data_IF_882900087913
#
_entry.id   IF_882900087913
#
_cell.length_a   1.000
_cell.length_b   1.000
_cell.length_c   1.000
_cell.angle_alpha   90.00
_cell.angle_beta   90.00
_cell.angle_gamma   90.00
#
_symmetry.space_group_name_H-M   'P 1'
#
loop_
_entity.id
_entity.type
_entity.pdbx_description
1 polymer ?
#
# COMPACT_ATOMS: atom_id res chain seq x y z
N UNK A 1 -8.24 -44.25 28.37
CA UNK A 1 -6.57 -43.77 28.18
C UNK A 1 -6.26 -42.22 28.69
N UNK A 2 -5.05 -42.44 29.76
CA UNK A 2 -5.02 -41.06 30.31
C UNK A 2 -4.40 -40.09 29.28
N UNK A 3 -4.84 -39.06 28.77
CA UNK A 3 -3.80 -37.77 27.98
C UNK A 3 -2.61 -37.59 28.85
N UNK A 4 -1.74 -37.95 28.56
CA UNK A 4 -0.76 -37.20 28.84
C UNK A 4 -0.55 -35.90 29.08
N UNK A 5 -1.41 -35.08 30.26
CA UNK A 5 -0.97 -33.77 30.42
C UNK A 5 0.48 -33.11 29.42
N UNK A 6 0.21 -32.91 28.72
CA UNK A 6 1.43 -32.25 28.03
C UNK A 6 1.98 -30.99 29.42
N UNK A 7 2.95 -30.69 29.94
CA UNK A 7 3.44 -29.67 30.42
C UNK A 7 4.81 -29.23 29.38
N UNK A 8 4.33 -27.98 28.97
CA UNK A 8 5.81 -26.97 27.99
C UNK A 8 5.87 -25.90 29.27
N UNK A 9 7.25 -25.61 28.40
CA UNK A 9 7.84 -24.52 29.50
C UNK A 9 8.33 -23.08 27.86
N UNK A 10 7.68 -22.00 28.42
CA UNK A 10 8.10 -21.07 27.45
C UNK A 10 9.04 -20.62 28.05
N UNK A 11 9.98 -20.09 27.00
CA UNK A 11 11.18 -19.13 27.66
C UNK A 11 10.35 -17.65 27.74
N UNK A 12 10.37 -17.19 28.56
CA UNK A 12 9.80 -15.85 28.85
C UNK A 12 11.22 -14.37 29.15
N UNK A 13 12.37 -14.93 28.83
CA UNK A 13 13.74 -13.75 28.57
C UNK A 13 14.43 -14.21 27.51
N UNK A 14 14.90 -13.27 27.13
CA UNK A 14 16.19 -13.49 26.04
C UNK A 14 17.50 -13.94 26.60
N UNK A 15 18.04 -14.66 25.77
CA UNK A 15 19.36 -15.12 26.02
C UNK A 15 19.30 -15.71 27.38
N UNK A 16 18.28 -16.73 27.78
CA UNK A 16 17.88 -17.65 28.87
C UNK A 16 19.22 -18.94 28.10
N UNK A 17 20.09 -19.53 29.33
CA UNK A 17 21.12 -20.37 29.19
C UNK A 17 20.43 -22.31 29.09
N UNK A 18 20.41 -22.82 28.25
CA UNK A 18 20.19 -24.16 28.33
C UNK A 18 21.38 -24.58 28.91
N UNK A 19 21.43 -25.37 30.29
CA UNK A 19 22.35 -25.98 30.80
C UNK A 19 22.77 -26.94 30.44
N UNK A 20 23.98 -27.98 30.91
CA UNK A 20 23.78 -29.42 30.91
C UNK A 20 23.58 -30.33 32.01
N UNK A 21 23.44 -29.13 33.17
CA UNK A 21 23.12 -29.80 34.84
C UNK A 21 22.29 -28.60 35.78
N UNK A 22 21.51 -29.23 36.42
CA UNK A 22 20.85 -28.03 37.19
C UNK A 22 21.56 -27.23 38.32
N UNK A 23 22.73 -26.68 38.01
CA UNK A 23 23.72 -25.86 38.89
C UNK A 23 23.93 -24.54 37.85
N UNK A 24 23.97 -23.25 37.93
CA UNK A 24 24.34 -22.10 37.57
C UNK A 24 26.32 -22.16 36.57
N UNK A 25 26.85 -22.82 37.24
CA UNK A 25 28.33 -23.36 37.10
C UNK A 25 28.46 -24.03 35.40
N UNK A 26 27.31 -24.75 35.60
CA UNK A 26 26.81 -26.19 34.61
C UNK A 26 27.56 -25.20 33.17
N UNK A 27 28.44 -26.28 32.27
CA UNK A 27 28.18 -26.06 30.67
C UNK A 27 26.99 -25.12 30.25
N UNK A 28 26.69 -24.13 29.31
CA UNK A 28 25.88 -24.12 28.53
C UNK A 28 25.86 -24.65 27.34
N UNK A 29 24.73 -25.54 27.05
CA UNK A 29 24.58 -25.77 25.85
C UNK A 29 24.56 -25.31 24.27
N UNK A 30 22.92 -24.58 24.50
CA UNK A 30 22.47 -23.63 24.23
C UNK A 30 21.89 -22.37 24.52
N UNK A 31 21.61 -21.01 23.90
CA UNK A 31 21.11 -20.19 24.43
C UNK A 31 19.75 -20.19 23.07
N UNK A 32 18.57 -20.02 24.54
CA UNK A 32 17.46 -19.30 24.23
C UNK A 32 16.78 -18.30 24.43
N UNK A 33 15.45 -18.15 23.79
CA UNK A 33 15.09 -16.92 23.67
C UNK A 33 13.78 -16.82 24.02
N UNK A 34 13.39 -15.72 24.09
CA UNK A 34 11.59 -15.67 24.58
C UNK A 34 11.60 -16.02 23.35
N UNK A 35 9.74 -16.83 24.04
CA UNK A 35 9.05 -17.78 23.23
C UNK A 35 9.44 -18.70 22.79
N UNK A 36 10.26 -19.04 22.64
CA UNK A 36 10.86 -20.73 22.63
C UNK A 36 10.29 -21.58 23.64
N UNK A 37 9.70 -22.93 23.13
CA UNK A 37 9.00 -23.71 23.76
C UNK A 37 9.92 -25.13 24.14
N UNK A 38 9.90 -25.53 25.11
CA UNK A 38 10.48 -26.96 25.98
C UNK A 38 9.72 -27.89 26.39
N UNK A 39 9.86 -29.23 25.94
CA UNK A 39 9.10 -30.03 26.64
C UNK A 39 9.87 -30.36 28.01
N UNK A 40 8.93 -30.13 29.17
CA UNK A 40 9.39 -30.19 30.73
C UNK A 40 9.47 -31.92 31.02
N UNK A 41 10.16 -32.12 31.52
CA UNK A 41 10.61 -33.34 32.06
C UNK A 41 10.55 -33.33 33.33
N UNK A 42 10.70 -32.69 34.12
CA UNK A 42 10.94 -32.42 35.54
C UNK A 42 11.55 -31.02 36.42
N UNK A 43 12.36 -31.32 37.52
CA UNK A 43 12.16 -30.11 38.29
C UNK A 43 13.48 -30.54 39.19
N UNK A 44 13.98 -29.77 39.42
CA UNK A 44 15.10 -29.98 40.41
C UNK A 44 15.94 -29.15 40.86
N UNK A 45 16.11 -28.20 41.92
CA UNK A 45 16.78 -27.45 42.60
C UNK A 45 16.73 -25.99 42.22
N UNK A 46 15.36 -25.26 41.63
CA UNK A 46 15.58 -24.00 41.08
C UNK A 46 15.54 -24.56 39.71
N UNK A 47 15.77 -25.57 38.94
CA UNK A 47 15.83 -25.60 37.20
C UNK A 47 14.85 -26.77 37.19
N UNK A 48 14.06 -26.15 36.15
CA UNK A 48 13.61 -26.99 34.88
C UNK A 48 14.39 -27.92 34.09
N UNK A 49 14.10 -29.35 34.41
CA UNK A 49 14.77 -30.49 33.47
C UNK A 49 13.76 -30.39 31.91
N UNK A 50 14.27 -30.05 31.04
CA UNK A 50 13.98 -29.85 30.09
C UNK A 50 14.41 -30.83 28.55
N UNK A 51 13.54 -30.73 27.37
CA UNK A 51 14.28 -31.30 26.44
C UNK A 51 13.78 -30.61 24.96
N UNK A 52 14.64 -30.00 24.43
CA UNK A 52 14.26 -28.86 23.32
C UNK A 52 14.45 -29.54 21.85
N UNK A 53 13.07 -29.81 21.47
CA UNK A 53 12.59 -30.41 19.81
C UNK A 53 13.47 -29.90 19.13
N UNK A 54 13.93 -28.56 19.57
CA UNK A 54 14.22 -28.10 17.77
C UNK A 54 15.68 -28.07 17.83
N UNK A 55 16.36 -28.16 18.75
CA UNK A 55 17.84 -28.60 18.95
C UNK A 55 18.36 -29.94 19.00
N UNK A 56 17.31 -30.81 19.49
CA UNK A 56 17.42 -32.36 20.09
C UNK A 56 18.15 -32.70 20.87
N UNK A 57 18.17 -31.74 21.88
CA UNK A 57 18.72 -31.67 23.45
C UNK A 57 17.95 -31.27 24.69
N UNK A 58 18.50 -32.21 25.45
CA UNK A 58 18.15 -32.35 26.88
C UNK A 58 19.04 -31.42 28.08
N UNK A 59 18.41 -30.71 28.54
CA UNK A 59 19.20 -29.61 29.40
C UNK A 59 18.16 -29.27 30.68
N UNK A 60 18.71 -28.31 31.33
CA UNK A 60 18.87 -27.63 32.17
C UNK A 60 18.47 -25.83 32.25
N UNK A 61 17.27 -25.90 32.37
CA UNK A 61 16.53 -24.05 32.61
C UNK A 61 16.29 -23.73 33.75
N UNK A 62 16.51 -22.52 34.15
CA UNK A 62 16.38 -21.53 35.49
C UNK A 62 14.57 -21.61 35.48
N UNK A 63 14.22 -21.66 36.76
CA UNK A 63 12.69 -21.52 36.68
C UNK A 63 12.13 -20.22 36.50
N UNK A 64 13.02 -19.07 37.03
CA UNK A 64 12.49 -17.61 36.92
C UNK A 64 12.75 -17.14 35.54
N UNK A 65 13.25 -18.09 34.43
CA UNK A 65 13.53 -18.09 32.95
C UNK A 65 12.61 -18.27 32.24
N UNK A 66 11.85 -19.27 32.61
CA UNK A 66 10.47 -19.77 31.69
C UNK A 66 9.94 -19.85 33.04
N UNK A 67 7.81 -19.95 31.77
CA UNK A 67 6.78 -20.20 32.69
C UNK A 67 6.52 -21.47 31.61
N UNK A 68 6.59 -22.38 33.27
CA UNK A 68 5.00 -23.58 33.06
C UNK A 68 3.88 -23.60 32.40
N UNK A 69 3.73 -24.20 31.34
CA UNK A 69 2.33 -24.38 30.93
C UNK A 69 1.45 -25.43 30.63
N UNK A 70 0.18 -25.65 30.94
CA UNK A 70 0.08 -27.16 30.53
C UNK A 70 -1.28 -27.01 29.55
N UNK A 71 -1.49 -27.68 28.90
CA UNK A 71 -1.71 -27.64 27.49
C UNK A 71 -3.01 -28.35 27.67
N UNK A 72 -4.09 -27.74 28.36
CA UNK A 72 -5.19 -28.66 28.99
C UNK A 72 -6.37 -26.95 28.91
N UNK A 73 -7.40 -27.92 28.30
CA UNK A 73 -8.61 -26.78 28.67
C UNK A 73 -8.92 -25.72 29.73
N UNK A 74 -8.60 -26.12 30.84
CA UNK A 74 -8.38 -25.52 32.57
C UNK A 74 -7.71 -24.63 32.29
N UNK A 75 -6.40 -24.54 31.18
CA UNK A 75 -5.54 -23.71 31.32
C UNK A 75 -5.98 -22.16 30.00
N UNK A 76 -6.86 -22.43 29.32
CA UNK A 76 -7.52 -21.50 28.41
C UNK A 76 -7.78 -19.99 28.73
N UNK A 77 -8.19 -19.54 29.69
CA UNK A 77 -8.82 -18.32 30.07
C UNK A 77 -7.69 -17.43 31.07
N UNK A 78 -6.71 -18.34 31.39
CA UNK A 78 -4.87 -18.00 31.68
C UNK A 78 -4.30 -17.79 30.61
N UNK A 79 -4.20 -18.48 29.71
CA UNK A 79 -3.50 -17.94 28.06
C UNK A 79 -3.85 -16.98 27.50
N UNK A 80 -5.29 -16.68 27.22
CA UNK A 80 -6.17 -15.53 26.51
C UNK A 80 -5.62 -14.67 27.19
N UNK A 81 -5.71 -14.46 28.46
CA UNK A 81 -4.81 -13.08 29.58
C UNK A 81 -3.52 -12.61 29.12
N UNK A 82 -2.72 -13.45 28.76
CA UNK A 82 -1.75 -13.66 28.70
C UNK A 82 -1.35 -13.34 27.04
N UNK A 83 -1.89 -13.42 26.42
CA UNK A 83 -2.04 -13.51 24.44
C UNK A 83 -2.35 -11.79 24.49
N UNK A 84 -3.51 -11.53 25.51
CA UNK A 84 -4.25 -10.08 25.36
C UNK A 84 -3.14 -8.78 25.87
N UNK A 85 -2.65 -9.76 27.18
CA UNK A 85 -1.65 -8.79 27.44
C UNK A 85 -0.56 -8.52 26.35
N UNK A 86 0.18 -9.53 26.32
CA UNK A 86 1.54 -9.86 24.92
C UNK A 86 1.04 -9.09 23.54
N UNK A 87 -0.30 -8.91 23.42
CA UNK A 87 -0.68 -8.37 22.13
C UNK A 87 -0.34 -6.59 21.88
N UNK A 88 -0.54 -6.26 23.07
CA UNK A 88 -0.32 -4.41 23.14
C UNK A 88 1.15 -4.48 23.70
N UNK A 89 2.08 -5.48 23.98
CA UNK A 89 3.43 -4.66 24.28
C UNK A 89 4.58 -5.74 23.25
N UNK A 90 5.26 -4.25 22.88
CA UNK A 90 6.13 -4.10 21.60
C UNK A 90 7.65 -4.70 22.36
N UNK A 91 8.13 -5.39 21.57
CA UNK A 91 9.43 -6.19 21.49
C UNK A 91 9.28 -7.64 22.19
N UNK A 92 7.74 -8.02 22.88
CA UNK A 92 7.53 -9.38 23.42
C UNK A 92 6.61 -9.87 22.71
N UNK A 93 6.84 -9.64 20.75
CA UNK A 93 6.11 -10.42 19.85
C UNK A 93 6.57 -12.20 19.78
N UNK A 94 7.67 -12.18 19.82
CA UNK A 94 7.97 -14.08 19.77
C UNK A 94 7.37 -14.49 21.46
N UNK A 95 7.51 -13.95 22.57
CA UNK A 95 7.16 -14.69 23.64
C UNK A 95 5.56 -14.81 23.39
N UNK A 96 4.52 -13.37 22.73
CA UNK A 96 3.29 -13.69 22.35
C UNK A 96 2.89 -14.43 21.60
N UNK A 97 3.51 -14.58 20.31
CA UNK A 97 3.34 -15.72 19.43
C UNK A 97 3.69 -17.07 20.34
N UNK A 98 4.43 -17.52 21.11
CA UNK A 98 4.61 -18.51 21.62
C UNK A 98 3.36 -19.50 22.44
N UNK A 99 3.32 -18.25 23.16
CA UNK A 99 1.52 -18.31 24.30
C UNK A 99 0.52 -17.94 23.20
N UNK A 100 0.37 -17.92 22.13
CA UNK A 100 -0.71 -17.94 21.17
C UNK A 100 -0.65 -19.40 20.40
N UNK A 101 0.56 -20.35 20.11
CA UNK A 101 0.92 -21.33 19.99
C UNK A 101 -0.06 -22.64 21.19
N UNK A 102 0.48 -21.72 22.51
CA UNK A 102 0.00 -22.87 23.60
C UNK A 102 -0.96 -22.61 23.55
N UNK A 103 -1.74 -21.58 23.30
CA UNK A 103 -3.41 -21.69 23.92
C UNK A 103 -4.16 -22.63 22.69
N UNK A 104 -3.46 -22.02 21.24
CA UNK A 104 -4.21 -22.52 20.13
C UNK A 104 -4.80 -24.46 20.58
N UNK A 105 -3.06 -24.80 21.15
CA UNK A 105 -3.22 -26.61 21.45
C UNK A 105 -4.11 -26.64 23.04
N UNK A 106 -4.39 -25.49 23.69
CA UNK A 106 -5.35 -25.67 24.56
C UNK A 106 -6.17 -25.85 24.61
N UNK A 107 -6.87 -24.95 23.33
CA UNK A 107 -8.61 -24.62 23.46
C UNK A 107 -8.89 -25.63 22.46
N UNK A 108 -10.38 -25.96 22.68
CA UNK A 108 -11.09 -26.84 21.74
C UNK A 108 -11.06 -26.34 20.23
N UNK A 109 -11.33 -27.23 19.27
CA UNK A 109 -11.19 -26.53 17.74
C UNK A 109 -12.26 -25.63 17.68
N UNK A 110 -13.30 -26.15 18.15
CA UNK A 110 -14.78 -25.71 17.80
C UNK A 110 -15.24 -24.24 18.30
N UNK A 111 -13.81 -24.27 19.56
CA UNK A 111 -14.22 -22.60 20.39
C UNK A 111 -12.76 -21.50 19.80
N UNK A 112 -12.11 -21.88 18.41
CA UNK A 112 -10.99 -21.47 17.94
C UNK A 112 -11.59 -19.80 17.76
N UNK A 113 -11.93 -18.46 18.08
CA UNK A 113 -12.29 -17.32 17.86
C UNK A 113 -11.44 -16.38 17.14
N UNK A 114 -12.03 -15.47 16.07
CA UNK A 114 -11.36 -14.75 15.42
C UNK A 114 -10.27 -13.72 16.50
N UNK A 115 -10.58 -13.61 17.77
CA UNK A 115 -9.76 -12.73 18.23
C UNK A 115 -8.27 -13.66 18.40
N UNK A 116 -7.99 -14.88 18.36
CA UNK A 116 -7.00 -15.37 18.98
C UNK A 116 -5.96 -15.05 17.36
N UNK A 117 -6.67 -15.11 15.88
CA UNK A 117 -6.20 -15.02 15.30
C UNK A 117 -5.70 -12.97 14.79
N UNK A 118 -6.46 -12.65 15.51
CA UNK A 118 -5.87 -11.26 15.31
C UNK A 118 -4.91 -10.72 16.23
N UNK A 119 -4.75 -11.02 17.33
CA UNK A 119 -3.85 -10.73 18.14
C UNK A 119 -2.57 -11.43 17.53
N UNK A 120 -3.00 -12.65 16.68
CA UNK A 120 -1.51 -13.75 16.56
C UNK A 120 -1.15 -12.60 15.27
N UNK A 121 -1.90 -12.43 14.40
CA UNK A 121 -1.47 -11.41 13.00
C UNK A 121 -1.06 -10.34 13.52
N UNK A 122 -1.70 -9.52 14.54
CA UNK A 122 -0.85 -8.34 14.96
C UNK A 122 0.42 -8.45 15.45
N UNK A 123 0.74 -8.98 16.49
CA UNK A 123 2.23 -9.72 16.46
C UNK A 123 2.94 -9.79 15.82
N UNK A 124 2.29 -10.58 14.86
CA UNK A 124 3.21 -10.95 13.36
C UNK A 124 3.73 -10.05 12.11
N UNK A 125 2.65 -8.61 12.19
CA UNK A 125 2.73 -7.59 11.88
C UNK A 125 4.00 -6.70 12.23
N UNK A 126 3.83 -6.76 13.44
CA UNK A 126 4.36 -5.78 14.05
C UNK A 126 6.07 -6.16 14.45
N UNK A 127 6.28 -7.95 14.77
CA UNK A 127 7.64 -8.20 14.44
C UNK A 127 8.05 -7.83 13.05
N UNK A 128 7.21 -8.18 12.24
CA UNK A 128 7.72 -7.62 10.07
C UNK A 128 8.29 -6.17 10.44
N UNK A 129 7.69 -5.26 10.85
CA UNK A 129 7.87 -3.98 10.80
C UNK A 129 9.10 -3.73 11.87
N UNK A 130 9.10 -4.36 12.71
CA UNK A 130 10.67 -4.03 13.43
C UNK A 130 11.57 -4.36 12.86
N UNK A 131 11.70 -5.73 11.99
CA UNK A 131 12.71 -5.83 11.32
C UNK A 131 13.04 -5.15 10.24
N UNK A 132 11.93 -4.36 9.33
CA UNK A 132 12.33 -3.48 8.28
C UNK A 132 13.06 -2.38 9.02
N UNK A 133 12.50 -2.02 10.23
CA UNK A 133 12.94 -0.73 10.63
C UNK A 133 14.29 -0.61 11.61
N UNK A 134 14.63 -1.58 11.64
CA UNK A 134 15.59 -1.66 12.50
C UNK A 134 16.59 -2.38 11.58
N UNK A 135 18.51 -1.51 11.34
CA UNK A 135 19.43 -2.40 10.73
C UNK A 135 19.95 -3.88 11.26
N UNK A 136 20.17 -4.32 10.01
CA UNK A 136 20.48 -6.15 10.40
C UNK A 136 21.24 -6.60 11.14
N UNK A 137 21.91 -6.16 12.16
CA UNK A 137 22.47 -5.97 13.27
C UNK A 137 21.68 -6.91 14.90
N UNK A 138 20.70 -6.73 14.88
CA UNK A 138 19.87 -7.12 16.28
C UNK A 138 19.92 -8.36 16.07
N UNK A 139 20.68 -9.38 17.36
CA UNK A 139 20.86 -10.73 17.08
C UNK A 139 19.59 -11.03 18.21
N UNK A 140 18.83 -10.34 18.35
CA UNK A 140 17.50 -10.65 19.51
C UNK A 140 16.84 -10.52 18.36
N UNK A 141 16.27 -9.47 17.08
CA UNK A 141 15.74 -9.39 16.54
C UNK A 141 15.35 -10.33 15.79
N UNK A 142 16.91 -11.53 15.01
CA UNK A 142 16.90 -12.09 14.31
C UNK A 142 16.35 -12.96 15.11
N UNK A 143 16.61 -13.75 16.13
CA UNK A 143 16.30 -15.00 17.24
C UNK A 143 14.83 -14.83 17.19
N UNK A 144 13.86 -13.76 17.37
CA UNK A 144 12.58 -13.52 17.41
C UNK A 144 11.85 -13.65 16.49
N UNK A 145 12.44 -13.84 15.12
CA UNK A 145 11.91 -14.24 13.74
C UNK A 145 11.82 -15.75 13.87
N UNK A 146 12.90 -16.16 14.10
CA UNK A 146 13.23 -17.72 14.24
C UNK A 146 12.62 -18.26 15.16
N UNK A 147 12.15 -17.54 15.95
CA UNK A 147 11.14 -18.29 16.91
C UNK A 147 9.45 -17.91 16.66
N UNK A 148 9.14 -17.12 15.99
CA UNK A 148 7.91 -16.82 14.93
C UNK A 148 7.24 -18.04 14.34
N UNK A 149 8.96 -17.81 13.11
CA UNK A 149 9.09 -18.90 12.15
C UNK A 149 8.61 -20.54 12.71
N UNK A 150 9.01 -20.82 13.50
CA UNK A 150 9.42 -21.85 14.36
C UNK A 150 7.81 -22.60 14.41
N UNK A 151 7.06 -21.59 14.59
CA UNK A 151 5.56 -21.45 14.90
C UNK A 151 4.77 -21.67 13.62
N UNK A 152 5.28 -21.67 13.02
CA UNK A 152 5.01 -21.55 11.01
C UNK A 152 4.13 -19.94 10.98
N UNK A 153 4.92 -19.01 11.50
CA UNK A 153 4.51 -18.00 10.97
C UNK A 153 5.38 -17.52 9.42
N UNK A 154 4.75 -17.07 8.76
CA UNK A 154 5.61 -17.20 7.53
C UNK A 154 5.72 -15.37 6.95
N UNK A 155 7.40 -15.21 7.01
CA UNK A 155 7.61 -13.58 7.14
C UNK A 155 8.59 -13.57 5.37
N UNK A 156 8.13 -13.06 4.68
CA UNK A 156 8.53 -12.91 3.51
C UNK A 156 9.43 -11.43 3.71
N UNK A 157 11.06 -11.63 2.88
CA UNK A 157 11.77 -10.79 2.69
C UNK A 157 11.93 -9.96 1.04
N UNK A 158 11.74 -9.26 0.91
CA UNK A 158 12.21 -8.13 -0.55
C UNK A 158 13.16 -6.96 -0.23
N UNK A 159 14.16 -6.82 -1.38
CA UNK A 159 14.69 -5.78 -1.49
C UNK A 159 14.12 -4.61 -2.21
N UNK A 160 14.28 -3.19 -1.83
CA UNK A 160 13.57 -2.19 -2.41
C UNK A 160 14.07 -1.42 -1.68
N UNK A 161 15.40 -0.33 -2.93
CA UNK A 161 15.45 1.00 -2.66
C UNK A 161 17.12 0.59 -1.68
N UNK A 162 17.79 -0.46 -1.81
CA UNK A 162 18.55 -1.00 -1.22
C UNK A 162 18.25 -1.34 0.53
N UNK A 163 17.27 -1.50 0.72
CA UNK A 163 17.02 -1.67 2.00
C UNK A 163 15.77 -3.32 2.03
N UNK A 164 16.21 -4.11 2.68
CA UNK A 164 15.55 -5.42 2.80
C UNK A 164 14.07 -4.74 3.66
N UNK A 165 12.93 -5.31 3.01
CA UNK A 165 11.47 -4.82 3.88
C UNK A 165 11.14 -6.37 4.04
N UNK A 166 10.61 -6.64 5.78
CA UNK A 166 10.23 -7.87 5.91
C UNK A 166 8.49 -7.39 6.26
N UNK A 167 7.58 -8.64 5.90
CA UNK A 167 6.02 -8.05 5.73
C UNK A 167 5.77 -9.94 5.78
N UNK A 168 4.70 -9.99 7.15
CA UNK A 168 4.16 -11.33 7.46
C UNK A 168 3.28 -11.60 6.20
N UNK A 169 2.69 -12.67 5.39
CA UNK A 169 2.39 -13.56 4.73
C UNK A 169 0.82 -13.73 4.94
N UNK A 170 0.25 -12.76 6.52
CA UNK A 170 -0.76 -12.75 7.16
C UNK A 170 -1.97 -13.88 6.77
N UNK A 171 -1.30 -14.44 7.26
CA UNK A 171 -1.99 -16.09 7.26
C UNK A 171 -3.38 -15.93 8.69
N UNK A 172 -2.80 -15.55 9.42
CA UNK A 172 -3.86 -15.09 10.62
C UNK A 172 -4.67 -14.56 10.29
N UNK A 173 -4.45 -12.90 9.70
CA UNK A 173 -5.73 -12.07 9.23
C UNK A 173 -6.59 -12.66 8.18
N UNK A 174 -5.80 -14.24 7.28
CA UNK A 174 -7.11 -14.27 6.52
C UNK A 174 -7.91 -15.14 7.59
N UNK A 175 -7.67 -15.53 8.46
CA UNK A 175 -8.53 -16.47 9.33
C UNK A 175 -9.73 -15.52 10.44
N UNK A 176 -9.11 -13.94 10.75
CA UNK A 176 -9.71 -13.04 11.31
C UNK A 176 -10.99 -13.04 10.01
N UNK A 177 -10.79 -12.60 8.71
CA UNK A 177 -12.23 -12.53 7.44
C UNK A 177 -13.17 -13.09 7.30
N UNK A 178 -12.43 -14.64 7.50
CA UNK A 178 -13.10 -15.72 7.49
C UNK A 178 -14.23 -16.48 8.77
N UNK A 179 -13.78 -16.11 9.96
CA UNK A 179 -14.37 -16.14 11.03
C UNK A 179 -15.11 -15.33 11.58
N UNK A 180 -15.25 -13.51 10.86
CA UNK A 180 -16.24 -13.04 11.23
C UNK A 180 -16.16 -11.92 12.86
N UNK A 181 -14.16 -11.38 12.65
CA UNK A 181 -14.30 -10.64 13.86
C UNK A 181 -15.06 -9.37 13.95
N UNK A 182 -14.62 -9.05 15.10
CA UNK A 182 -15.22 -7.56 15.00
C UNK A 182 -14.88 -6.29 13.73
N UNK A 183 -15.76 -5.55 13.23
CA UNK A 183 -15.62 -4.78 12.80
C UNK A 183 -14.31 -3.83 12.47
N UNK A 184 -13.46 -3.52 13.64
CA UNK A 184 -12.08 -3.17 13.59
C UNK A 184 -10.90 -4.23 13.47
N UNK A 185 -11.49 -5.60 13.83
CA UNK A 185 -10.32 -6.81 13.53
C UNK A 185 -10.39 -6.82 12.19
N UNK A 186 -11.35 -6.55 11.49
CA UNK A 186 -11.67 -7.08 10.31
C UNK A 186 -10.89 -6.22 9.22
N UNK A 187 -11.05 -4.82 9.83
CA UNK A 187 -10.79 -3.62 8.97
C UNK A 187 -8.90 -3.78 9.27
N UNK A 188 -8.19 -4.17 10.76
CA UNK A 188 -7.10 -4.71 10.48
C UNK A 188 -6.12 -5.72 10.03
N UNK A 189 -7.04 -6.31 9.89
CA UNK A 189 -6.81 -7.58 8.78
C UNK A 189 -6.69 -7.13 7.82
N UNK A 190 -7.98 -6.64 6.71
CA UNK A 190 -7.97 -6.35 5.57
C UNK A 190 -6.50 -5.04 5.25
N UNK A 191 -6.63 -4.28 5.94
CA UNK A 191 -5.42 -2.95 6.23
C UNK A 191 -3.99 -3.83 5.74
N UNK A 192 -3.66 -4.84 7.09
CA UNK A 192 -2.39 -5.36 6.83
C UNK A 192 -1.99 -6.20 5.60
N UNK A 193 -3.27 -7.23 5.34
CA UNK A 193 -3.33 -7.93 3.99
C UNK A 193 -3.21 -7.15 2.50
N UNK A 194 -3.02 -5.74 2.93
CA UNK A 194 -3.17 -4.78 1.24
C UNK A 194 -2.33 -3.67 1.45
N UNK A 195 -1.41 -3.95 2.30
CA UNK A 195 -0.11 -3.35 2.05
C UNK A 195 0.54 -2.91 0.92
N UNK A 196 0.57 -1.81 0.12
CA UNK A 196 1.24 -1.69 -1.01
C UNK A 196 3.00 -1.49 -0.72
N UNK A 197 3.75 -1.65 0.67
CA UNK A 197 4.58 -1.87 1.18
C UNK A 197 5.33 -3.33 0.89
N UNK A 198 4.45 -4.16 0.72
CA UNK A 198 4.62 -5.18 0.91
C UNK A 198 4.21 -6.31 -0.59
N UNK A 199 4.07 -5.46 -1.62
CA UNK A 199 4.13 -5.61 -2.44
C UNK A 199 5.39 -6.02 -3.49
N UNK A 200 5.72 -7.35 -3.29
CA UNK A 200 7.05 -7.47 -4.23
C UNK A 200 7.69 -6.54 -5.49
N UNK A 201 8.74 -5.55 -5.69
CA UNK A 201 8.84 -5.18 -7.02
C UNK A 201 9.20 -5.93 -7.88
N UNK A 202 9.46 -6.96 -8.10
CA UNK A 202 9.54 -8.17 -8.88
C UNK A 202 8.68 -8.08 -9.91
N UNK A 203 6.92 -8.35 -9.14
CA UNK A 203 6.05 -8.88 -9.37
C UNK A 203 5.95 -8.23 -11.34
N UNK A 204 5.68 -9.15 -11.73
CA UNK A 204 5.20 -8.43 -13.27
C UNK A 204 3.89 -8.23 -13.72
N UNK A 205 3.35 -7.43 -14.25
CA UNK A 205 1.97 -6.53 -14.64
C UNK A 205 0.90 -7.17 -14.44
N UNK A 206 0.85 -8.36 -14.92
CA UNK A 206 -0.22 -9.67 -14.94
C UNK A 206 -0.47 -9.85 -13.61
N UNK A 207 0.54 -10.63 -12.82
CA UNK A 207 0.62 -11.37 -11.11
C UNK A 207 -0.07 -9.53 -10.24
N UNK A 208 0.44 -8.30 -10.61
CA UNK A 208 0.06 -7.10 -10.27
C UNK A 208 -1.38 -6.82 -10.41
N UNK A 209 -1.87 -7.22 -11.60
CA UNK A 209 -3.39 -7.15 -12.00
C UNK A 209 -3.92 -7.91 -10.55
N UNK A 210 -3.77 -9.01 -10.43
CA UNK A 210 -4.30 -10.22 -10.12
C UNK A 210 -4.25 -9.79 -8.69
N UNK A 211 -3.19 -9.51 -8.30
CA UNK A 211 -3.15 -8.94 -6.84
C UNK A 211 -3.82 -7.91 -6.49
N UNK A 212 -3.75 -6.90 -7.17
CA UNK A 212 -5.00 -5.60 -6.85
C UNK A 212 -6.29 -5.91 -6.76
N UNK A 213 -6.72 -6.92 -7.86
CA UNK A 213 -8.19 -7.36 -7.92
C UNK A 213 -8.27 -7.95 -6.64
N UNK A 214 -8.12 -9.31 -6.13
CA UNK A 214 -7.44 -9.58 -4.79
C UNK A 214 -7.45 -8.51 -3.54
N UNK A 215 -7.09 -7.49 -3.62
CA UNK A 215 -6.61 -6.51 -2.72
C UNK A 215 -8.10 -6.06 -2.84
N UNK A 216 -8.80 -5.06 -4.04
CA UNK A 216 -10.10 -5.10 -4.02
C UNK A 216 -11.55 -5.87 -3.45
N UNK A 217 -11.31 -7.02 -3.34
CA UNK A 217 -12.02 -7.58 -2.88
C UNK A 217 -11.93 -8.41 -1.04
N UNK A 218 -10.92 -8.29 -0.98
CA UNK A 218 -10.56 -8.06 0.67
C UNK A 218 -10.83 -6.46 1.21
N UNK A 219 -10.61 -6.20 0.66
CA UNK A 219 -11.21 -4.65 1.43
C UNK A 219 -13.01 -4.32 1.52
N UNK A 220 -13.26 -4.62 0.44
CA UNK A 220 -15.37 -5.08 0.36
C UNK A 220 -15.75 -5.65 1.06
N UNK A 221 -14.92 -6.39 2.14
CA UNK A 221 -15.36 -7.51 3.29
C UNK A 221 -15.57 -6.27 4.20
N UNK A 222 -15.38 -5.41 4.34
CA UNK A 222 -14.92 -4.71 5.58
C UNK A 222 -16.31 -3.41 5.12
N UNK A 223 -17.29 -3.54 6.34
CA UNK A 223 -18.27 -2.23 6.19
C UNK A 223 -17.79 -1.21 6.79
N UNK A 224 -17.64 0.09 6.15
CA UNK A 224 -17.44 1.23 7.06
C UNK A 224 -18.27 1.69 7.30
N UNK A 225 -19.46 1.71 7.23
CA UNK A 225 -20.72 2.22 7.94
C UNK A 225 -20.72 1.64 10.01
N UNK A 226 -19.88 0.33 10.03
CA UNK A 226 -19.58 0.00 11.17
C UNK A 226 -18.34 0.36 12.01
N UNK A 227 -17.78 1.13 11.13
CA UNK A 227 -16.40 1.74 11.82
C UNK A 227 -16.73 2.97 12.69
N UNK A 228 -15.99 3.38 13.20
CA UNK A 228 -15.66 5.15 13.85
C UNK A 228 -14.66 5.69 12.32
N UNK A 229 -15.45 6.81 12.73
CA UNK A 229 -14.83 7.80 11.07
C UNK A 229 -13.65 7.85 10.20
N UNK A 230 -12.60 8.14 11.75
CA UNK A 230 -11.23 7.82 11.86
C UNK A 230 -10.57 6.35 10.69
N UNK A 231 -11.29 5.43 11.90
CA UNK A 231 -11.12 4.25 10.93
C UNK A 231 -11.54 3.75 9.57
N UNK A 232 -12.96 4.19 9.35
CA UNK A 232 -13.46 4.47 7.73
C UNK A 232 -12.74 5.06 6.66
N UNK A 233 -12.13 6.06 7.56
CA UNK A 233 -11.01 6.98 6.49
C UNK A 233 -9.95 6.04 6.32
N UNK A 234 -9.33 5.40 6.87
CA UNK A 234 -7.98 4.21 6.62
C UNK A 234 -8.67 3.58 5.71
N UNK A 235 -9.61 3.08 5.48
CA UNK A 235 -10.36 1.96 4.52
C UNK A 235 -10.94 2.77 3.81
N UNK A 236 -11.04 3.83 3.29
CA UNK A 236 -11.49 4.65 2.16
C UNK A 236 -10.33 4.87 1.22
N UNK A 237 -8.83 5.43 2.49
CA UNK A 237 -7.72 5.71 1.59
C UNK A 237 -7.12 4.84 0.59
N UNK A 238 -7.40 3.36 1.62
CA UNK A 238 -6.74 1.96 0.93
C UNK A 238 -7.42 1.85 -0.38
N UNK A 239 -9.28 1.80 -0.48
CA UNK A 239 -9.53 1.43 -1.07
C UNK A 239 -9.35 2.44 -2.66
N UNK A 240 -9.26 4.03 -2.31
CA UNK A 240 -8.87 4.41 -3.49
C UNK A 240 -7.73 4.29 -4.04
N UNK A 241 -6.68 4.02 -3.42
CA UNK A 241 -5.49 3.59 -3.76
C UNK A 241 -5.59 2.18 -4.93
N UNK A 242 -5.94 1.19 -4.14
CA UNK A 242 -6.21 0.04 -4.90
C UNK A 242 -7.01 0.23 -6.34
N UNK A 243 -8.16 1.00 -6.27
CA UNK A 243 -8.73 1.36 -7.23
C UNK A 243 -8.35 2.02 -8.26
N UNK A 244 -7.09 3.06 -8.26
CA UNK A 244 -6.44 3.86 -8.88
C UNK A 244 -5.25 3.27 -9.71
N UNK A 245 -5.08 1.84 -8.86
CA UNK A 245 -3.91 0.71 -9.56
C UNK A 245 -4.78 0.34 -10.48
N UNK A 246 -5.60 -0.41 -10.23
CA UNK A 246 -7.05 -1.11 -10.89
C UNK A 246 -7.16 -0.45 -12.37
N UNK A 247 -7.29 0.86 -11.89
CA UNK A 247 -7.87 1.79 -13.55
C UNK A 247 -6.71 1.42 -14.27
N UNK A 248 -5.31 2.08 -13.92
CA UNK A 248 -4.28 1.64 -14.31
C UNK A 248 -3.85 0.35 -15.57
N UNK A 249 -4.20 -0.88 -14.84
CA UNK A 249 -4.07 -2.21 -15.28
C UNK A 249 -4.57 -2.34 -15.88
N UNK A 250 -6.35 -2.19 -15.86
CA UNK A 250 -7.12 -2.56 -17.32
C UNK A 250 -7.14 -2.20 -18.11
N UNK A 251 -6.79 -0.58 -17.71
CA UNK A 251 -6.85 0.78 -18.95
C UNK A 251 -6.06 -0.22 -19.93
N UNK A 252 -4.87 -0.63 -19.44
CA UNK A 252 -3.44 -0.75 -20.43
C UNK A 252 -3.66 -2.21 -20.52
N UNK A 253 -4.40 -2.57 -20.37
CA UNK A 253 -5.22 -4.42 -20.70
C UNK A 253 -5.90 -4.09 -21.84
N UNK A 254 -6.48 -3.08 -22.05
CA UNK A 254 -7.62 -3.09 -23.11
C UNK A 254 -8.75 -2.81 -22.72
N UNK A 255 -8.95 -3.06 -21.62
CA UNK A 255 -10.28 -3.26 -20.22
C UNK A 255 -11.05 -1.85 -20.12
N UNK A 256 -11.03 -0.93 -21.08
CA UNK A 256 -11.62 0.49 -20.80
C UNK A 256 -12.35 0.37 -20.28
N UNK A 257 -13.47 -0.01 -20.23
CA UNK A 257 -14.61 -0.17 -19.87
C UNK A 257 -14.81 -0.50 -17.83
N UNK A 258 -13.79 -1.45 -17.79
CA UNK A 258 -13.64 -1.72 -16.37
C UNK A 258 -12.17 -1.01 -15.61
N UNK A 259 -11.52 -0.31 -16.18
CA UNK A 259 -10.49 0.49 -15.68
C UNK A 259 -11.20 1.87 -15.65
N UNK A 260 -12.09 2.25 -16.49
CA UNK A 260 -13.52 3.28 -16.05
C UNK A 260 -14.21 3.17 -14.43
N UNK A 261 -14.64 2.17 -14.94
CA UNK A 261 -15.19 1.52 -13.21
C UNK A 261 -14.62 1.92 -11.93
N UNK A 262 -13.05 1.07 -12.41
CA UNK A 262 -12.25 1.07 -11.43
C UNK A 262 -11.80 2.57 -10.88
N UNK A 263 -11.90 3.86 -12.01
CA UNK A 263 -11.37 5.24 -11.74
C UNK A 263 -12.70 5.81 -11.07
N UNK A 264 -13.82 5.57 -11.24
CA UNK A 264 -14.79 5.67 -10.39
C UNK A 264 -15.13 5.82 -8.95
N UNK A 265 -14.66 4.37 -8.66
CA UNK A 265 -14.52 4.17 -7.51
C UNK A 265 -13.56 4.38 -6.56
N UNK A 266 -12.26 4.51 -7.35
CA UNK A 266 -11.11 5.31 -6.77
C UNK A 266 -11.84 6.57 -6.35
N UNK A 267 -12.17 7.71 -7.01
CA UNK A 267 -12.64 9.02 -7.52
C UNK A 267 -13.76 8.88 -5.77
N UNK A 268 -14.80 8.04 -5.66
CA UNK A 268 -15.75 8.07 -4.68
C UNK A 268 -15.26 7.51 -3.35
N UNK A 269 -14.27 6.69 -3.66
CA UNK A 269 -13.65 6.25 -2.12
C UNK A 269 -12.41 7.27 -1.79
N UNK A 270 -11.84 8.15 -2.71
CA UNK A 270 -11.29 9.28 -2.08
C UNK A 270 -12.09 10.74 -1.83
N UNK A 271 -13.39 10.63 -2.40
CA UNK A 271 -14.35 11.45 -1.89
C UNK A 271 -15.20 11.25 -0.26
N UNK A 272 -15.09 9.85 -0.42
CA UNK A 272 -15.73 9.81 1.08
C UNK A 272 -14.65 9.85 2.47
N UNK A 273 -13.75 9.87 2.04
CA UNK A 273 -12.75 10.47 3.46
C UNK A 273 -13.12 11.93 3.97
N UNK A 274 -13.76 11.65 4.86
CA UNK A 274 -13.88 12.59 6.19
C UNK A 274 -12.53 13.84 6.54
N UNK A 275 -12.27 14.62 5.80
CA UNK A 275 -11.17 15.68 6.29
C UNK A 275 -11.06 16.32 7.76
N UNK A 276 -12.18 16.04 8.34
CA UNK A 276 -12.75 16.24 10.08
C UNK A 276 -11.80 15.64 10.81
N UNK A 277 -11.58 14.23 10.47
CA UNK A 277 -11.16 12.90 10.99
C UNK A 277 -10.26 12.31 10.18
N UNK A 278 -9.60 13.14 9.74
CA UNK A 278 -8.25 12.63 9.80
C UNK A 278 -7.09 12.89 10.48
N UNK A 279 -6.61 11.81 10.62
CA UNK A 279 -5.61 11.76 12.24
C UNK A 279 -4.17 12.16 11.26
N UNK A 280 -3.14 13.00 12.17
CA UNK A 280 -2.34 13.56 11.38
C UNK A 280 -1.52 12.16 10.76
N UNK A 281 -1.23 11.31 11.08
CA UNK A 281 -0.14 10.23 10.73
C UNK A 281 -0.95 9.83 8.96
N UNK A 282 -2.42 9.66 9.19
CA UNK A 282 -2.91 9.53 7.95
C UNK A 282 -2.93 10.70 6.75
N UNK A 283 -2.21 11.46 7.46
CA UNK A 283 -2.44 12.86 6.11
C UNK A 283 -1.36 12.61 5.41
N UNK A 284 -0.06 11.83 5.33
CA UNK A 284 0.91 11.46 4.05
C UNK A 284 0.12 10.36 2.91
N UNK A 285 -0.69 9.51 3.75
CA UNK A 285 -1.11 8.34 2.98
C UNK A 285 -2.49 9.22 2.14
N UNK A 286 -3.72 9.91 2.77
CA UNK A 286 -3.99 10.79 2.22
C UNK A 286 -3.40 11.36 0.82
N UNK A 287 -2.88 12.17 1.28
CA UNK A 287 -1.72 12.85 -0.11
C UNK A 287 -1.69 11.86 -1.04
N UNK A 288 -0.78 10.89 -1.08
CA UNK A 288 -0.59 9.72 -1.96
C UNK A 288 -1.85 9.09 -2.57
N UNK A 289 -2.98 9.13 -1.80
CA UNK A 289 -3.40 8.00 -2.42
C UNK A 289 -4.59 9.23 -3.36
N UNK A 290 -4.82 10.20 -2.93
CA UNK A 290 -5.29 12.22 -3.83
C UNK A 290 -4.55 11.94 -5.01
N UNK A 291 -2.94 11.96 -5.16
CA UNK A 291 -2.31 12.07 -6.11
C UNK A 291 -2.56 10.53 -6.97
N UNK A 292 -2.46 9.52 -6.65
CA UNK A 292 -2.90 8.07 -7.76
C UNK A 292 -4.30 8.15 -8.39
N UNK A 293 -4.83 8.95 -7.48
CA UNK A 293 -6.29 8.93 -7.75
C UNK A 293 -6.34 10.03 -8.94
N UNK A 294 -5.76 11.27 -8.64
CA UNK A 294 -5.57 12.22 -9.71
C UNK A 294 -4.82 11.70 -11.14
N UNK A 295 -4.08 11.02 -10.94
CA UNK A 295 -3.25 10.32 -12.40
C UNK A 295 -4.21 9.48 -13.22
N UNK A 296 -5.27 8.93 -12.43
CA UNK A 296 -6.19 7.89 -13.24
C UNK A 296 -7.34 8.03 -13.44
N UNK A 297 -7.88 9.18 -13.29
CA UNK A 297 -9.23 9.76 -12.48
C UNK A 297 -9.99 9.83 -14.42
N UNK A 298 -9.10 10.27 -15.27
CA UNK A 298 -9.50 10.43 -17.00
C UNK A 298 -10.21 9.27 -17.23
N UNK A 299 -10.16 8.20 -17.04
CA UNK A 299 -10.44 7.08 -17.08
C UNK A 299 -11.78 6.58 -17.43
N UNK A 300 -12.53 7.66 -16.57
CA UNK A 300 -14.00 7.68 -15.51
C UNK A 300 -14.32 9.11 -16.82
N UNK A 301 -13.44 9.78 -16.99
CA UNK A 301 -13.65 10.79 -18.15
C UNK A 301 -14.37 10.75 -19.45
N UNK A 302 -15.26 11.19 -19.70
CA UNK A 302 -15.98 10.92 -21.00
C UNK A 302 -14.96 11.59 -22.36
N UNK A 303 -14.81 11.19 -22.88
CA UNK A 303 -14.07 12.29 -24.32
C UNK A 303 -14.49 13.32 -24.45
N UNK A 304 -14.14 14.70 -24.54
CA UNK A 304 -14.95 15.70 -24.46
C UNK A 304 -14.96 15.88 -26.10
N UNK A 305 -16.34 16.04 -26.35
CA UNK A 305 -17.08 16.58 -27.86
C UNK A 305 -16.67 17.92 -27.72
N UNK A 306 -15.83 18.02 -28.50
CA UNK A 306 -14.77 19.27 -29.00
C UNK A 306 -15.37 19.87 -30.06
N UNK A 307 -16.48 20.73 -29.88
CA UNK A 307 -16.95 21.41 -31.77
C UNK A 307 -16.31 22.44 -31.83
N UNK A 308 -15.38 22.57 -32.97
CA UNK A 308 -14.53 23.64 -33.28
C UNK A 308 -13.82 23.16 -34.67
N UNK A 309 -13.83 24.47 -34.94
CA UNK A 309 -12.45 24.26 -36.65
C UNK A 309 -11.03 24.53 -35.93
N UNK A 310 -10.35 23.38 -35.83
CA UNK A 310 -8.70 23.04 -35.17
C UNK A 310 -8.53 21.18 -35.24
N UNK A 311 -7.30 21.40 -35.25
CA UNK A 311 -6.70 20.08 -35.27
C UNK A 311 -7.19 18.96 -33.98
N UNK A 312 -7.23 17.91 -34.32
CA UNK A 312 -7.82 16.73 -34.09
C UNK A 312 -6.64 15.63 -33.33
N UNK A 313 -7.05 15.21 -31.89
CA UNK A 313 -6.00 13.96 -31.67
C UNK A 313 -6.76 12.79 -31.90
N UNK A 314 -6.20 11.85 -32.92
CA UNK A 314 -6.83 10.55 -33.10
C UNK A 314 -5.71 9.51 -32.26
N UNK A 315 -6.45 8.79 -31.58
CA UNK A 315 -5.64 7.52 -31.35
C UNK A 315 -5.42 6.12 -31.90
N UNK A 316 -4.60 5.78 -32.56
CA UNK A 316 -4.69 4.44 -33.13
C UNK A 316 -3.69 3.37 -32.30
N UNK A 317 -3.77 1.93 -32.49
CA UNK A 317 -2.69 1.34 -32.25
C UNK A 317 -1.51 1.45 -33.24
N UNK A 318 -0.33 1.09 -32.16
CA UNK A 318 0.85 1.04 -32.99
C UNK A 318 1.76 0.03 -33.06
N UNK A 319 2.49 -0.36 -32.59
CA UNK A 319 3.62 -1.86 -32.28
C UNK A 319 2.57 -2.34 -31.05
N UNK A 320 2.43 -3.60 -30.85
CA UNK A 320 2.40 -4.37 -29.49
C UNK A 320 2.72 -3.98 -28.38
N UNK A 321 1.43 -2.96 -27.65
CA UNK A 321 1.38 -2.37 -26.35
C UNK A 321 1.68 -0.94 -26.39
N UNK A 322 2.07 -0.36 -27.86
CA UNK A 322 2.26 1.45 -28.20
C UNK A 322 0.70 1.84 -28.45
N UNK A 323 0.37 3.37 -28.52
CA UNK A 323 -0.46 3.92 -28.71
C UNK A 323 0.21 4.93 -29.43
N UNK A 324 -0.70 4.84 -30.50
CA UNK A 324 0.21 6.45 -31.31
C UNK A 324 -1.28 7.44 -31.48
N UNK A 325 -0.21 8.70 -31.68
CA UNK A 325 -1.46 10.10 -30.84
C UNK A 325 -0.70 10.80 -32.65
N UNK A 326 -1.88 10.41 -33.39
CA UNK A 326 -2.02 11.87 -34.91
C UNK A 326 -2.84 12.41 -34.54
N UNK A 327 -1.59 13.80 -34.82
CA UNK A 327 -2.59 15.16 -34.99
C UNK A 327 -3.14 15.25 -36.13
N UNK A 328 -4.33 15.71 -36.58
CA UNK A 328 -4.79 15.83 -37.64
C UNK A 328 -5.71 16.96 -37.90
N UNK A 329 -5.53 17.74 -39.16
CA UNK A 329 -6.46 18.85 -40.07
C UNK A 329 -7.55 18.11 -39.57
N UNK A 330 -8.66 19.10 -38.73
CA UNK A 330 -10.48 19.09 -39.10
C UNK A 330 -10.50 19.07 -40.09
N UNK A 331 -10.00 20.21 -41.06
CA UNK A 331 -10.81 19.83 -42.82
C UNK A 331 -9.57 18.85 -43.89
N UNK A 332 -8.71 18.00 -43.32
CA UNK A 332 -8.27 17.11 -44.31
C UNK A 332 -7.44 15.63 -42.96
N UNK A 333 -8.58 14.96 -43.00
CA UNK A 333 -8.06 14.50 -41.48
C UNK A 333 -7.11 13.19 -42.38
N UNK A 334 -6.88 13.14 -43.35
CA UNK A 334 -6.01 12.14 -44.30
C UNK A 334 -4.14 12.51 -43.80
N UNK A 335 -4.44 13.73 -43.67
CA UNK A 335 -2.86 14.57 -43.84
C UNK A 335 -2.58 15.19 -42.07
N UNK A 336 -1.45 13.97 -41.88
CA UNK A 336 -1.11 14.27 -40.06
C UNK A 336 -0.36 15.38 -40.01
N UNK A 337 -0.56 16.70 -39.29
CA UNK A 337 0.14 17.13 -38.62
C UNK A 337 1.58 17.16 -38.27
N UNK A 338 0.86 15.96 -37.28
CA UNK A 338 2.35 15.29 -36.33
C UNK A 338 1.97 13.65 -35.90
N UNK A 339 2.23 13.45 -35.55
CA UNK A 339 2.36 11.70 -35.29
C UNK A 339 3.25 11.38 -34.33
N UNK A 340 3.01 11.24 -32.85
CA UNK A 340 4.40 10.07 -32.15
C UNK A 340 3.32 9.49 -31.22
N UNK A 341 4.37 8.31 -31.21
CA UNK A 341 3.99 6.63 -30.70
C UNK A 341 4.26 6.91 -29.09
N UNK A 342 3.91 6.23 -28.59
CA UNK A 342 4.09 6.13 -26.77
C UNK A 342 3.31 4.59 -26.31
N UNK A 343 4.57 4.10 -25.46
CA UNK A 343 3.75 3.17 -24.44
C UNK A 343 3.40 3.23 -23.02
N UNK A 344 3.15 4.15 -22.81
CA UNK A 344 2.49 4.79 -21.90
C UNK A 344 1.28 4.93 -22.05
N UNK A 345 0.15 5.37 -20.54
CA UNK A 345 -1.42 5.39 -21.21
C UNK A 345 -1.92 5.89 -21.46
N UNK A 346 -2.31 6.59 -22.50
CA UNK A 346 -3.23 8.15 -23.21
C UNK A 346 -4.05 7.79 -22.77
N UNK A 347 -4.69 8.97 -21.80
CA UNK A 347 -5.77 9.25 -21.31
C UNK A 347 -7.08 9.81 -22.34
N UNK A 348 -7.82 9.16 -23.55
CA UNK A 348 -8.14 10.10 -24.10
C UNK A 348 -9.68 11.31 -23.83
N UNK A 349 -10.08 10.74 -22.40
CA UNK A 349 -10.68 12.28 -21.35
C UNK A 349 -10.12 12.96 -21.44
N UNK A 350 -9.20 13.06 -20.96
CA UNK A 350 -8.14 14.03 -21.21
C UNK A 350 -7.84 15.31 -22.35
N UNK A 351 -7.98 14.82 -23.18
CA UNK A 351 -7.83 15.74 -24.08
C UNK A 351 -8.69 16.86 -24.36
N UNK A 352 -8.04 18.42 -24.55
CA UNK A 352 -8.62 19.38 -24.69
C UNK A 352 -7.35 20.64 -25.43
N UNK A 353 -8.42 21.22 -26.45
CA UNK A 353 -7.66 22.29 -27.45
C UNK A 353 -7.73 23.62 -27.19
N UNK A 354 -7.12 24.36 -27.32
CA UNK A 354 -7.40 25.91 -27.16
C UNK A 354 -8.45 26.17 -27.96
N UNK A 355 -8.63 27.56 -27.70
CA UNK A 355 -10.17 28.22 -28.05
C UNK A 355 -9.39 28.78 -29.87
N UNK A 356 -8.20 28.86 -30.26
CA UNK A 356 -7.78 29.26 -31.55
C UNK A 356 -7.40 27.88 -32.09
N UNK A 357 -7.27 26.77 -32.00
CA UNK A 357 -7.28 25.47 -32.85
C UNK A 357 -5.91 25.22 -32.64
N UNK A 358 -4.54 26.12 -31.90
CA UNK A 358 -3.12 26.16 -31.69
C UNK A 358 -2.09 25.71 -30.91
N UNK A 359 -3.11 24.75 -30.08
CA UNK A 359 -2.45 23.86 -29.07
C UNK A 359 -3.35 22.61 -29.06
N UNK A 360 -3.11 21.61 -28.28
CA UNK A 360 -3.85 20.56 -28.19
C UNK A 360 -2.72 19.79 -26.71
N UNK A 361 -3.45 19.65 -25.76
CA UNK A 361 -3.11 18.55 -24.46
C UNK A 361 -3.60 17.42 -24.24
N UNK A 362 -2.96 16.74 -23.53
CA UNK A 362 -3.49 15.24 -23.50
C UNK A 362 -2.41 14.85 -22.14
N UNK A 363 -3.28 14.17 -21.22
CA UNK A 363 -2.57 13.37 -20.25
C UNK A 363 -2.05 12.10 -20.63
N UNK A 364 -0.75 11.65 -20.13
CA UNK A 364 0.10 10.18 -20.67
C UNK A 364 0.42 9.76 -19.11
N UNK A 365 0.06 8.62 -18.76
CA UNK A 365 0.58 7.82 -17.84
C UNK A 365 1.54 6.77 -18.24
N UNK A 366 2.46 7.49 -17.74
CA UNK A 366 4.08 6.21 -18.21
C UNK A 366 3.99 5.49 -17.29
N UNK A 367 3.93 5.34 -15.74
CA UNK A 367 3.84 4.43 -14.49
C UNK A 367 2.55 4.43 -13.92
N UNK A 368 2.34 3.71 -13.42
CA UNK A 368 0.86 3.55 -12.30
C UNK A 368 0.98 4.96 -11.30
N UNK A 369 1.98 5.29 -11.00
CA UNK A 369 2.16 6.58 -10.34
C UNK A 369 2.64 7.80 -10.81
N UNK A 370 3.21 7.66 -12.08
CA UNK A 370 2.95 9.21 -13.20
C UNK A 370 2.42 9.34 -14.40
N UNK A 371 2.18 10.29 -14.45
CA UNK A 371 1.52 10.84 -15.35
C UNK A 371 1.94 12.31 -15.71
N UNK A 372 2.31 12.49 -17.28
CA UNK A 372 2.68 14.04 -18.02
C UNK A 372 1.91 14.34 -18.53
N UNK A 373 1.93 15.55 -18.66
CA UNK A 373 0.78 16.86 -19.62
C UNK A 373 1.53 16.58 -20.97
N UNK A 374 1.47 15.87 -22.18
CA UNK A 374 1.47 15.91 -23.41
C UNK A 374 0.77 17.36 -24.09
N UNK A 375 1.73 18.28 -25.07
CA UNK A 375 1.09 19.68 -25.46
C UNK A 375 1.66 19.82 -26.80
N UNK A 376 1.02 19.62 -27.57
CA UNK A 376 0.85 19.76 -29.17
C UNK A 376 0.75 20.92 -29.45
N UNK A 377 1.69 21.88 -29.89
CA UNK A 377 1.19 23.45 -30.41
C UNK A 377 2.10 23.55 -31.51
N UNK A 378 1.50 24.72 -32.21
CA UNK A 378 1.78 25.13 -33.38
C UNK A 378 2.97 26.13 -33.35
N UNK A 379 4.39 25.74 -34.25
CA UNK A 379 5.45 26.58 -34.01
C UNK A 379 5.78 26.97 -35.40
N UNK A 380 5.46 28.13 -35.96
CA UNK A 380 5.29 28.70 -37.37
C UNK A 380 4.64 27.74 -37.77
N UNK A 381 4.46 27.18 -39.65
CA UNK A 381 3.82 26.74 -39.71
C UNK A 381 3.71 24.88 -39.59
N UNK A 382 4.56 24.57 -38.31
CA UNK A 382 4.74 22.92 -38.16
C UNK A 382 4.44 23.04 -37.10
N UNK A 383 3.90 21.64 -36.59
CA UNK A 383 3.52 21.52 -35.52
C UNK A 383 4.68 21.02 -34.49
N UNK A 384 4.75 20.82 -32.75
CA UNK A 384 5.49 20.35 -31.77
C UNK A 384 4.89 19.80 -30.86
N UNK A 385 5.81 19.20 -30.52
CA UNK A 385 5.20 18.26 -28.92
C UNK A 385 5.88 18.62 -27.93
N UNK A 386 5.68 18.80 -27.08
CA UNK A 386 6.29 19.54 -25.65
C UNK A 386 5.49 18.33 -24.27
N UNK A 387 6.61 17.32 -23.34
CA UNK A 387 6.12 16.92 -22.97
C UNK A 387 6.21 17.51 -21.14
N UNK A 388 5.73 17.77 -19.93
CA UNK A 388 5.34 18.05 -19.10
C UNK A 388 5.49 17.00 -18.05
N UNK A 389 6.47 16.83 -17.29
CA UNK A 389 6.57 15.88 -16.09
C UNK A 389 6.23 16.67 -14.81
N UNK A 390 5.75 16.20 -13.76
CA UNK A 390 5.30 16.35 -12.68
C UNK A 390 5.99 16.86 -12.17
N UNK A 391 8.03 16.45 -11.98
CA UNK A 391 8.65 16.84 -10.92
C UNK A 391 10.15 16.30 -11.66
N UNK A 392 11.03 17.51 -12.09
CA UNK A 392 12.44 17.17 -12.29
C UNK A 392 13.03 15.77 -11.46
N UNK A 393 12.38 15.08 -10.53
CA UNK A 393 13.18 14.00 -10.26
C UNK A 393 12.95 12.94 -10.71
N UNK A 394 13.29 11.73 -9.61
CA UNK A 394 13.23 10.12 -10.57
C UNK A 394 11.39 9.77 -10.50
N UNK A 395 11.18 9.63 -11.42
CA UNK A 395 9.43 9.02 -11.67
C UNK A 395 9.09 8.26 -10.39
N UNK A 396 8.27 8.45 -9.25
CA UNK A 396 8.01 7.91 -8.30
C UNK A 396 6.26 7.54 -8.49
N UNK A 397 5.95 9.35 -7.75
CA UNK A 397 4.53 9.20 -7.42
C UNK A 397 4.37 10.80 -7.91
N UNK A 398 3.37 10.77 -8.73
CA UNK A 398 3.28 12.81 -9.33
C UNK A 398 2.43 12.86 -10.64
N UNK A 399 0.92 13.83 -10.87
CA UNK A 399 0.79 13.92 -11.58
C UNK A 399 0.53 15.33 -12.23
N UNK A 400 0.64 15.57 -13.65
CA UNK A 400 0.08 16.79 -14.47
C UNK A 400 -0.84 16.80 -15.11
N UNK A 401 -1.77 17.98 -14.70
CA UNK A 401 -3.32 17.58 -15.23
C UNK A 401 -3.21 19.38 -15.86
N UNK A 402 -3.74 19.54 -17.07
CA UNK A 402 -4.40 20.70 -17.88
C UNK A 402 -5.66 21.05 -16.97
N UNK A 403 -5.27 22.52 -16.88
CA UNK A 403 -6.35 23.59 -15.49
C UNK A 403 -7.21 24.12 -16.83
N UNK A 404 -6.49 24.67 -17.96
CA UNK A 404 -6.60 25.38 -19.31
C UNK A 404 -6.20 25.97 -20.31
N UNK A 405 -6.34 27.09 -20.62
CA UNK A 405 -5.94 27.82 -21.92
C UNK A 405 -6.07 29.59 -21.68
N UNK A 406 -5.12 29.95 -21.72
CA UNK A 406 -5.32 31.74 -22.06
C UNK A 406 -6.40 31.73 -23.44
N UNK A 407 -6.99 32.91 -23.32
CA UNK A 407 -7.84 33.04 -24.22
C UNK A 407 -7.50 33.24 -25.73
N UNK A 408 -6.12 33.34 -25.88
CA UNK A 408 -5.41 33.58 -26.95
C UNK A 408 -4.29 31.95 -27.46
N UNK A 409 -4.57 31.28 -26.89
CA UNK A 409 -4.05 30.22 -26.76
C UNK A 409 -2.00 30.26 -26.20
N UNK A 410 -1.34 31.29 -25.97
CA UNK A 410 -0.54 31.30 -25.59
C UNK A 410 0.37 30.87 -24.28
N UNK A 411 -1.30 30.96 -23.44
CA UNK A 411 -0.40 30.04 -21.75
C UNK A 411 -1.15 28.69 -21.60
N UNK A 412 -0.76 28.34 -20.87
CA UNK A 412 -0.77 26.82 -20.83
C UNK A 412 -1.48 26.64 -19.23
N UNK A 413 -2.55 26.92 -18.54
CA UNK A 413 -2.58 25.88 -16.72
C UNK A 413 -2.67 25.22 -16.66
N UNK A 414 -1.94 24.89 -15.57
CA UNK A 414 -1.57 23.56 -15.33
C UNK A 414 -2.01 23.73 -13.68
N UNK A 415 -2.25 21.89 -12.99
CA UNK A 415 -1.92 21.68 -11.14
C UNK A 415 -0.86 21.05 -11.85
N UNK A 416 0.16 20.66 -10.66
CA UNK A 416 1.15 19.47 -10.72
C UNK A 416 0.76 19.01 -8.98
N UNK A 417 0.55 17.63 -8.84
CA UNK A 417 0.83 17.04 -7.65
C UNK A 417 2.44 16.24 -7.73
N UNK A 418 2.85 16.20 -6.88
CA UNK A 418 4.09 15.22 -7.09
C UNK A 418 5.04 14.82 -5.66
N UNK A 419 5.27 13.74 -5.06
CA UNK A 419 6.33 13.54 -4.13
C UNK A 419 7.66 13.82 -4.17
N UNK A 420 7.99 15.35 -3.95
CA UNK A 420 9.20 15.81 -3.78
C UNK A 420 9.93 15.69 -2.23
N UNK A 421 11.18 15.32 -2.47
CA UNK A 421 12.04 15.01 -0.91
C UNK A 421 10.99 14.44 0.60
N UNK A 422 10.28 13.36 -0.19
CA UNK A 422 9.55 12.75 0.66
C UNK A 422 7.90 13.48 1.45
N UNK A 423 7.63 14.47 0.56
CA UNK A 423 6.48 14.80 0.60
C UNK A 423 5.70 15.63 -0.50
N UNK A 424 4.71 14.73 -0.59
CA UNK A 424 3.73 15.80 -1.69
C UNK A 424 3.71 17.38 -1.45
N UNK A 425 4.25 17.99 -2.86
CA UNK A 425 3.56 19.50 -3.24
C UNK A 425 2.81 19.27 -4.19
N UNK A 426 2.70 20.50 -4.33
CA UNK A 426 0.97 21.00 -4.96
C UNK A 426 1.02 22.56 -5.77
N UNK A 427 1.45 22.40 -6.85
CA UNK A 427 1.61 23.77 -7.42
C UNK A 427 0.53 24.17 -8.67
N UNK A 428 -0.13 25.01 -8.71
CA UNK A 428 -0.44 25.59 -9.87
C UNK A 428 0.14 26.55 -10.18
N UNK A 429 0.32 26.51 -12.03
CA UNK A 429 1.19 27.26 -12.60
C UNK A 429 0.37 27.83 -13.62
N UNK A 430 0.69 29.14 -14.42
CA UNK A 430 0.94 29.50 -16.12
C UNK A 430 2.32 29.34 -16.35
N UNK A 431 2.17 28.48 -17.90
CA UNK A 431 2.93 28.19 -18.58
C UNK A 431 2.89 29.20 -20.10
N UNK A 432 4.12 29.59 -20.46
CA UNK A 432 4.31 29.97 -21.85
C UNK A 432 4.06 28.43 -22.29
N UNK A 433 3.20 28.59 -23.68
CA UNK A 433 2.87 27.34 -24.36
C UNK A 433 4.21 26.85 -25.21
N UNK A 434 5.07 27.82 -25.65
CA UNK A 434 6.14 27.39 -26.48
C UNK A 434 7.14 26.80 -26.12
N UNK A 435 7.20 27.03 -24.37
CA UNK A 435 8.55 26.50 -23.81
C UNK A 435 7.91 25.81 -22.47
N UNK A 436 6.82 26.01 -22.33
CA UNK A 436 5.96 25.06 -20.86
C UNK A 436 7.19 25.83 -19.66
N UNK A 437 7.62 26.66 -20.05
CA UNK A 437 8.23 27.71 -18.13
C UNK A 437 7.21 28.55 -17.66
N UNK A 438 7.65 27.91 -16.44
CA UNK A 438 6.45 29.19 -15.19
C UNK A 438 7.19 30.50 -15.79
N UNK A 439 5.62 30.94 -16.06
CA UNK A 439 5.73 32.88 -15.58
C UNK A 439 4.88 33.17 -14.41
N UNK A 440 4.21 32.32 -13.75
CA UNK A 440 3.83 32.36 -12.52
C UNK A 440 3.14 30.71 -11.82
N UNK A 441 3.60 30.99 -10.26
CA UNK A 441 3.07 29.58 -9.92
C UNK A 441 2.70 30.25 -8.26
N UNK A 442 2.08 29.40 -8.09
CA UNK A 442 1.27 29.27 -6.72
C UNK A 442 0.96 27.77 -5.67
N UNK A 443 0.75 27.98 -4.85
CA UNK A 443 0.77 26.90 -4.18
C UNK A 443 -1.23 26.54 -3.94
N UNK A 444 -1.95 27.42 -4.32
CA UNK A 444 -3.49 27.54 -4.66
C UNK A 444 -3.48 28.23 -5.61
N UNK A 445 -4.86 27.78 -6.57
CA UNK A 445 -5.23 28.29 -7.96
C UNK A 445 -5.80 29.82 -7.22
N UNK A 446 -6.33 30.65 -6.49
CA UNK A 446 -7.41 31.30 -6.07
C UNK A 446 -6.10 32.14 -5.93
N UNK A 447 -5.16 32.45 -5.78
CA UNK A 447 -3.73 33.07 -5.75
C UNK A 447 -3.38 33.92 -7.34
N UNK A 448 -4.05 32.89 -8.25
CA UNK A 448 -3.64 33.40 -9.43
C UNK A 448 -5.05 33.76 -10.01
N UNK A 449 -5.00 34.81 -10.61
CA UNK A 449 -6.15 35.57 -11.16
C UNK A 449 -6.41 34.77 -12.59
N UNK A 450 -5.15 34.20 -13.63
CA UNK A 450 -5.34 33.41 -15.19
C UNK A 450 -6.49 32.58 -14.54
N UNK A 451 -6.05 31.84 -13.03
CA UNK A 451 -7.09 30.42 -12.53
C UNK A 451 -8.27 30.84 -12.56
N UNK A 452 -8.77 31.89 -12.31
CA UNK A 452 -10.08 32.34 -11.49
C UNK A 452 -10.80 33.02 -13.25
N UNK A 453 -10.14 32.77 -14.70
CA UNK A 453 -10.47 33.75 -15.72
C UNK A 453 -11.09 32.55 -16.57
N UNK A 454 -9.28 31.77 -16.31
CA UNK A 454 -9.41 30.47 -17.90
C UNK A 454 -9.40 29.11 -17.36
N UNK A 455 -9.53 28.82 -16.04
CA UNK A 455 -9.72 27.53 -15.63
C UNK A 455 -11.05 27.12 -16.56
N UNK A 456 -10.86 25.74 -17.06
CA UNK A 456 -12.43 25.29 -17.42
C UNK A 456 -12.96 24.74 -16.46
N UNK A 457 -14.00 24.78 -16.65
CA UNK A 457 -15.49 24.13 -15.95
C UNK A 457 -15.23 23.01 -15.69
N UNK A 458 -14.88 21.61 -16.78
CA UNK A 458 -14.93 20.46 -16.26
C UNK A 458 -13.62 20.35 -15.32
N UNK A 459 -12.24 20.97 -15.58
CA UNK A 459 -11.64 20.58 -14.63
C UNK A 459 -11.86 21.30 -13.36
N UNK A 460 -12.43 22.15 -13.48
CA UNK A 460 -13.11 23.02 -11.76
C UNK A 460 -13.78 21.81 -11.10
N UNK A 461 -14.78 21.23 -11.52
CA UNK A 461 -15.80 20.14 -11.45
C UNK A 461 -15.43 18.84 -11.32
N UNK A 462 -13.76 17.99 -11.62
CA UNK A 462 -13.62 16.93 -11.96
C UNK A 462 -12.24 17.07 -11.44
N UNK A 463 -11.39 17.86 -10.95
CA UNK A 463 -9.60 18.04 -10.12
C UNK A 463 -9.87 17.60 -9.03
N UNK A 464 -9.01 16.59 -8.21
CA UNK A 464 -8.72 16.62 -7.20
C UNK A 464 -7.97 17.16 -6.44
N UNK A 465 -6.91 17.66 -7.30
CA UNK A 465 -5.79 19.02 -6.81
C UNK A 465 -6.52 19.96 -5.79
N UNK A 466 -7.94 20.67 -5.78
CA UNK A 466 -8.30 21.20 -5.16
C UNK A 466 -9.40 20.94 -3.86
N UNK A 467 -8.94 19.70 -4.05
CA UNK A 467 -10.31 19.03 -2.53
C UNK A 467 -9.88 18.72 -1.57
#
# INVERSE_FOLDING_TARGET
MLATLVAIALVVQDQAPLRAASQDSAPRQATLWQGEWLEVRGERQGFIQVYDHRRERPGYVREQQVRVVHLDEASVPRLQAVVEFLEDTPGAEALGIGYAAALLRAVPASQVGPELFDALGSMADRLARRATSHRSNDASLAAHLDVAASYGVKLVSFEREGRTRVCYDGEAFRRVLALGGSPEMRLRAALALTRPECIDPAMNPLERQALDEWRSTVLEQVDAGRLPAYLANRLHLRRAEVHAALSYQLSRRGEAQRGAKASERAVASLASVLKAELAEEDKSAYAAAAVRVGASRFASEPASEQPGAGPVLALSKGQPGETCLRLADAKAPGSALFERCTYGLVWPGSVRRSAQGSAVAVAVQLLEGWTELWVFHQEGEGWVLDALAPAATEPSLGYVELAGFSPDGSRVLVAREALVEGRIKSSFQVLKRDTLLPEKSADSPGALGAFQRWSSADWRGGTVAMR
#
